data_IF_416991698638
#
_entry.id   IF_416991698638
#
_cell.length_a   1.000
_cell.length_b   1.000
_cell.length_c   1.000
_cell.angle_alpha   90.00
_cell.angle_beta   90.00
_cell.angle_gamma   90.00
#
_symmetry.space_group_name_H-M   'P 1'
#
loop_
_entity.id
_entity.type
_entity.pdbx_description
1 polymer ?
#
# COMPACT_ATOMS: atom_id res chain seq x y z
N UNK A 1 6.25 1.70 18.50
CA UNK A 1 5.46 0.02 18.05
C UNK A 1 4.16 0.73 18.76
N UNK A 2 3.68 1.71 18.85
CA UNK A 2 2.29 2.55 19.24
C UNK A 2 1.82 2.69 17.56
N UNK A 3 2.49 2.86 16.37
CA UNK A 3 2.01 3.17 15.28
C UNK A 3 0.96 1.92 14.49
N UNK A 4 1.57 0.92 14.64
CA UNK A 4 0.24 -0.36 14.35
C UNK A 4 -1.03 -0.30 15.09
N UNK A 5 -1.15 0.64 16.03
CA UNK A 5 -2.58 0.56 17.35
C UNK A 5 -3.42 2.12 16.63
N UNK A 6 -2.49 2.68 16.48
CA UNK A 6 -2.71 4.49 15.66
C UNK A 6 -2.97 4.48 14.37
N UNK A 7 -2.26 3.68 13.57
CA UNK A 7 -2.89 3.12 11.90
C UNK A 7 -3.91 4.09 11.85
N UNK A 8 -4.77 4.58 10.97
CA UNK A 8 -6.08 4.60 10.77
C UNK A 8 -5.72 4.83 9.37
N UNK A 9 -7.04 4.75 7.87
CA UNK A 9 -7.09 5.12 6.69
C UNK A 9 -7.35 6.29 6.04
N UNK A 10 -6.22 7.35 6.18
CA UNK A 10 -6.45 8.48 6.08
C UNK A 10 -6.35 8.75 4.70
N UNK A 11 -7.94 9.54 4.22
CA UNK A 11 -7.98 9.71 2.83
C UNK A 11 -7.98 10.79 2.54
N UNK A 12 -8.07 12.39 2.98
CA UNK A 12 -8.10 13.68 3.23
C UNK A 12 -6.84 13.92 3.08
N UNK A 13 -5.94 14.46 2.60
CA UNK A 13 -4.65 15.66 2.83
C UNK A 13 -4.41 16.27 2.10
N UNK A 14 -3.29 17.61 3.14
CA UNK A 14 -3.47 18.56 3.11
C UNK A 14 -2.42 18.99 1.49
N UNK A 15 -2.56 20.26 0.87
CA UNK A 15 -1.67 20.06 -0.24
C UNK A 15 -0.14 20.56 0.11
N UNK A 16 0.22 20.13 1.47
CA UNK A 16 1.94 19.80 1.21
C UNK A 16 2.31 18.62 0.70
N UNK A 17 3.34 19.12 0.19
CA UNK A 17 4.33 17.88 -0.36
C UNK A 17 5.03 17.03 0.38
N UNK A 18 5.41 15.83 0.61
CA UNK A 18 5.81 14.96 1.19
C UNK A 18 7.17 14.85 0.27
N UNK A 19 8.49 14.92 1.63
CA UNK A 19 9.66 14.74 1.25
C UNK A 19 10.21 13.45 0.70
N UNK A 20 10.81 14.02 -0.15
CA UNK A 20 11.71 12.45 -1.04
C UNK A 20 12.39 11.64 -0.02
N UNK A 21 12.82 12.18 1.67
CA UNK A 21 13.26 11.40 2.05
C UNK A 21 12.37 10.74 3.05
N UNK A 22 11.34 11.38 3.16
CA UNK A 22 9.70 10.22 3.77
C UNK A 22 9.64 9.35 3.17
N UNK A 23 9.23 9.40 2.16
CA UNK A 23 9.04 8.10 0.76
C UNK A 23 10.07 7.08 0.76
N UNK A 24 11.37 7.54 0.82
CA UNK A 24 12.42 6.56 0.81
C UNK A 24 12.33 5.60 1.65
N UNK A 25 12.16 6.44 3.02
CA UNK A 25 11.80 5.52 4.60
C UNK A 25 10.72 4.52 4.27
N UNK A 26 9.37 5.20 3.95
CA UNK A 26 8.42 4.24 3.58
C UNK A 26 8.99 2.70 2.82
N UNK A 27 9.43 3.04 1.56
CA UNK A 27 10.03 2.18 0.42
C UNK A 27 10.65 0.74 1.21
N UNK A 28 12.01 1.88 2.20
CA UNK A 28 12.90 1.11 2.99
C UNK A 28 11.76 -0.20 3.71
N UNK A 29 10.70 0.64 4.58
CA UNK A 29 9.85 -0.08 5.50
C UNK A 29 9.27 -1.29 4.40
N UNK A 30 8.52 -1.01 3.73
CA UNK A 30 8.15 -2.38 2.21
C UNK A 30 8.94 -2.95 2.00
N UNK A 31 10.71 -3.03 2.18
CA UNK A 31 11.44 -3.84 1.29
C UNK A 31 11.99 -4.38 2.84
N UNK A 32 11.84 -4.16 4.09
CA UNK A 32 12.19 -4.79 5.00
C UNK A 32 11.11 -6.07 5.50
N UNK A 33 9.80 -6.02 4.45
CA UNK A 33 8.60 -6.73 4.69
C UNK A 33 9.87 -8.74 4.81
N UNK A 34 9.20 -9.78 5.70
CA UNK A 34 9.27 -10.45 5.10
C UNK A 34 8.54 -11.24 3.83
N UNK A 35 9.42 -12.41 3.39
CA UNK A 35 8.80 -13.17 2.28
C UNK A 35 8.96 -14.41 2.36
N UNK A 36 8.13 -15.19 1.21
CA UNK A 36 8.53 -16.54 1.33
C UNK A 36 9.56 -17.24 0.86
N UNK A 37 10.11 -17.98 1.65
CA UNK A 37 11.78 -18.69 1.64
C UNK A 37 12.30 -17.19 1.35
N UNK A 38 12.63 -15.77 1.99
CA UNK A 38 12.90 -14.83 1.21
C UNK A 38 12.99 -14.55 0.06
N UNK A 39 12.27 -14.90 -0.91
CA UNK A 39 12.40 -14.30 -2.33
C UNK A 39 12.57 -13.29 -2.49
N UNK A 40 12.37 -12.14 -1.90
CA UNK A 40 12.32 -10.33 -2.24
C UNK A 40 11.90 -10.37 -3.64
N UNK A 41 10.53 -10.76 -3.55
CA UNK A 41 10.49 -10.51 -5.40
C UNK A 41 9.03 -9.01 -5.32
N UNK A 42 9.22 -8.38 -4.45
CA UNK A 42 8.59 -7.02 -4.01
C UNK A 42 9.03 -5.93 -5.22
N UNK A 43 8.30 -4.98 -5.57
CA UNK A 43 8.46 -3.73 -6.52
C UNK A 43 8.24 -2.90 -6.23
N UNK A 44 8.15 -1.60 -6.23
CA UNK A 44 7.54 -0.13 -5.50
C UNK A 44 7.81 0.52 -6.96
N UNK A 45 6.51 1.48 -7.38
CA UNK A 45 6.60 2.07 -8.06
C UNK A 45 5.89 3.63 -7.31
N UNK A 46 6.80 4.31 -7.58
CA UNK A 46 6.68 5.71 -6.89
C UNK A 46 5.43 6.57 -7.74
N UNK A 47 4.77 7.12 -7.32
CA UNK A 47 3.59 8.14 -8.47
C UNK A 47 3.88 9.58 -7.95
N UNK A 48 3.91 10.24 -8.65
CA UNK A 48 3.73 11.62 -8.28
C UNK A 48 3.14 12.35 -9.07
N UNK A 49 2.40 12.03 -10.63
CA UNK A 49 2.15 12.28 -12.16
C UNK A 49 0.68 12.05 -11.46
N UNK A 50 0.24 13.36 -11.00
CA UNK A 50 -1.35 13.92 -11.14
C UNK A 50 -2.33 13.39 -12.11
N UNK A 51 -1.65 12.88 -13.52
CA UNK A 51 -2.82 12.43 -14.70
C UNK A 51 -2.79 11.04 -14.08
N UNK A 52 -2.20 10.34 -13.52
CA UNK A 52 -1.91 9.07 -13.35
C UNK A 52 -2.54 8.87 -12.35
N UNK A 53 -2.42 9.51 -11.16
CA UNK A 53 -2.92 9.51 -9.94
C UNK A 53 -4.87 9.70 -10.17
N UNK A 54 -5.29 10.44 -10.59
CA UNK A 54 -6.82 10.91 -11.16
C UNK A 54 -7.45 9.59 -12.10
N UNK A 55 -6.55 9.21 -13.37
CA UNK A 55 -6.73 8.22 -14.02
C UNK A 55 -7.31 7.39 -13.33
N UNK A 56 -6.15 6.70 -12.02
CA UNK A 56 -6.94 5.25 -11.44
C UNK A 56 -7.68 5.60 -10.02
N UNK A 57 -7.84 6.85 -9.97
CA UNK A 57 -8.76 7.28 -9.23
C UNK A 57 -10.76 7.28 -10.17
N UNK A 58 -10.33 7.24 -11.19
CA UNK A 58 -11.79 7.55 -12.16
C UNK A 58 -11.95 5.82 -11.91
N UNK A 59 -11.06 5.10 -12.62
CA UNK A 59 -12.05 3.73 -12.18
C UNK A 59 -12.02 2.66 -10.81
N UNK A 60 -11.37 3.25 -9.74
CA UNK A 60 -11.44 2.77 -8.73
C UNK A 60 -12.56 2.86 -7.46
N UNK A 61 -13.54 2.59 -7.47
CA UNK A 61 -14.71 3.51 -6.84
C UNK A 61 -14.55 3.59 -4.91
N UNK A 62 -12.98 3.76 -4.79
CA UNK A 62 -12.34 3.66 -3.39
C UNK A 62 -11.19 4.45 -3.19
N UNK A 63 -10.95 5.30 -4.82
CA UNK A 63 -9.57 6.10 -4.36
C UNK A 63 -9.51 7.31 -5.16
N UNK A 64 -10.85 7.91 -4.40
CA UNK A 64 -10.72 9.32 -4.46
C UNK A 64 -9.54 10.07 -3.61
N UNK A 65 -9.43 9.43 -2.39
CA UNK A 65 -8.01 9.74 -1.80
C UNK A 65 -6.92 10.23 -2.28
N UNK A 66 -6.83 9.50 -3.98
CA UNK A 66 -5.54 9.85 -4.83
C UNK A 66 -5.73 10.98 -5.47
N UNK A 67 -6.75 11.52 -5.34
CA UNK A 67 -7.04 13.18 -5.91
C UNK A 67 -6.09 14.24 -5.36
N UNK A 68 -6.49 14.36 -4.02
CA UNK A 68 -5.87 14.62 -2.95
C UNK A 68 -4.29 14.39 -2.68
N UNK A 69 -3.98 13.15 -2.72
CA UNK A 69 -2.49 12.55 -2.31
C UNK A 69 -1.27 13.32 -3.20
N UNK A 70 -0.41 13.74 -2.40
CA UNK A 70 1.05 14.41 -2.75
C UNK A 70 1.96 13.12 -4.08
N UNK A 71 1.15 12.02 -3.23
CA UNK A 71 2.79 10.99 -3.64
C UNK A 71 1.34 9.76 -3.65
N UNK A 72 1.72 8.28 -4.28
CA UNK A 72 1.07 6.90 -4.11
C UNK A 72 2.26 6.17 -4.43
N UNK A 73 2.42 4.62 -3.88
CA UNK A 73 3.15 3.64 -4.23
C UNK A 73 2.65 2.33 -4.65
N UNK A 74 2.80 2.01 -5.81
CA UNK A 74 2.19 0.62 -6.51
C UNK A 74 2.85 -0.30 -5.67
N UNK A 75 2.64 -1.56 -5.39
CA UNK A 75 3.11 -2.65 -4.29
C UNK A 75 3.29 -3.38 -5.10
N UNK A 76 3.83 -3.86 -5.89
CA UNK A 76 3.87 -4.87 -6.71
C UNK A 76 5.00 -5.62 -6.71
N UNK A 77 4.67 -7.22 -7.13
CA UNK A 77 5.59 -8.18 -7.29
C UNK A 77 6.28 -8.76 -8.91
N UNK A 78 7.33 -9.16 -8.97
CA UNK A 78 8.03 -9.38 -10.71
C UNK A 78 7.97 -10.72 -10.19
N UNK A 79 6.58 -11.76 -11.02
CA UNK A 79 7.02 -13.30 -10.70
C UNK A 79 7.57 -13.76 -11.76
N UNK A 80 8.80 -13.41 -12.26
CA UNK A 80 9.88 -13.61 -13.02
C UNK A 80 10.83 -14.07 -11.98
N UNK A 81 10.34 -13.89 -10.74
CA UNK A 81 11.84 -13.83 -9.59
C UNK A 81 11.35 -14.31 -8.28
N UNK A 82 9.72 -15.37 -8.73
CA UNK A 82 8.92 -16.29 -7.93
C UNK A 82 9.86 -17.35 -7.88
N UNK A 83 10.13 -17.84 -6.24
CA UNK A 83 10.57 -19.05 -6.43
C UNK A 83 9.38 -20.08 -6.07
N UNK A 84 8.52 -19.44 -4.97
CA UNK A 84 7.16 -20.13 -4.40
C UNK A 84 6.23 -19.49 -4.66
N UNK A 85 5.61 -20.52 -5.89
CA UNK A 85 4.42 -20.38 -6.74
C UNK A 85 3.17 -19.49 -5.65
N UNK A 86 2.44 -18.58 -6.06
CA UNK A 86 1.50 -18.15 -5.21
C UNK A 86 1.35 -17.50 -4.07
N UNK A 87 2.83 -17.28 -3.15
CA UNK A 87 2.98 -16.60 -1.97
C UNK A 87 3.04 -14.77 -2.75
N UNK A 88 3.51 -14.47 -3.83
CA UNK A 88 3.69 -13.02 -3.88
C UNK A 88 2.48 -12.26 -3.47
N UNK A 89 1.21 -12.26 -3.16
CA UNK A 89 0.22 -11.87 -2.52
C UNK A 89 0.41 -11.60 -1.21
N UNK A 90 0.66 -12.71 -0.09
CA UNK A 90 1.32 -12.47 1.06
C UNK A 90 2.41 -11.36 1.35
N UNK A 91 3.65 -11.72 0.24
CA UNK A 91 4.64 -10.56 0.35
C UNK A 91 4.44 -9.73 0.09
N UNK A 92 3.64 -9.09 -1.11
CA UNK A 92 3.15 -7.59 -1.35
C UNK A 92 2.15 -7.25 0.24
N UNK A 93 1.52 -8.19 0.89
CA UNK A 93 0.82 -7.73 2.07
C UNK A 93 1.34 -7.45 2.88
N UNK A 94 2.34 -8.38 3.12
CA UNK A 94 3.27 -7.75 4.49
C UNK A 94 3.80 -6.35 3.97
N UNK A 95 4.51 -6.08 2.61
CA UNK A 95 5.21 -4.96 2.62
C UNK A 95 4.39 -3.67 2.71
N UNK A 96 3.12 -4.07 2.25
CA UNK A 96 1.99 -2.62 2.28
C UNK A 96 1.48 -2.63 3.82
N UNK A 97 2.01 -3.21 4.96
CA UNK A 97 1.15 -3.02 6.05
C UNK A 97 2.80 -2.60 6.58
N UNK A 98 3.78 -2.67 6.64
CA UNK A 98 5.33 -2.16 6.88
C UNK A 98 5.11 -1.01 6.24
N UNK A 99 4.95 -0.06 5.27
CA UNK A 99 4.51 1.00 4.87
C UNK A 99 3.29 1.75 5.53
N UNK A 100 2.13 0.85 5.69
CA UNK A 100 1.22 2.06 6.15
C UNK A 100 2.10 2.51 8.06
N UNK A 101 2.33 1.67 8.49
CA UNK A 101 2.87 1.54 9.79
C UNK A 101 3.85 2.74 9.73
N UNK A 102 5.02 2.58 8.72
CA UNK A 102 6.28 3.76 8.56
C UNK A 102 6.00 5.19 8.35
N UNK A 103 4.29 5.19 7.50
CA UNK A 103 3.84 6.33 7.42
C UNK A 103 3.17 7.06 8.33
N UNK A 104 2.59 6.53 9.84
CA UNK A 104 2.40 7.29 10.89
C UNK A 104 3.58 7.18 11.58
N UNK A 105 4.42 6.57 11.90
CA UNK A 105 5.52 6.57 12.12
C UNK A 105 6.49 8.56 11.91
N UNK A 106 6.05 8.43 10.64
CA UNK A 106 6.66 10.09 9.85
C UNK A 106 6.17 10.76 9.96
N UNK A 107 4.24 10.77 10.82
CA UNK A 107 3.58 11.78 10.46
C UNK A 107 2.61 12.25 9.77
N UNK A 108 2.73 11.02 8.50
CA UNK A 108 1.93 10.98 6.97
C UNK A 108 1.03 10.05 7.19
N UNK A 109 -0.37 10.63 6.52
CA UNK A 109 -1.76 9.53 6.18
C UNK A 109 -1.21 8.82 5.27
N UNK A 110 -2.42 7.66 5.02
CA UNK A 110 -1.82 6.85 4.19
C UNK A 110 -3.11 6.02 4.38
N UNK A 111 -3.41 5.32 3.33
CA UNK A 111 -4.22 4.43 3.13
C UNK A 111 -4.60 3.36 1.75
N UNK A 112 -4.62 1.77 1.99
CA UNK A 112 -4.49 0.61 0.97
C UNK A 112 -5.47 0.37 0.15
N UNK A 113 -5.19 0.73 -1.01
CA UNK A 113 -6.08 1.04 -2.32
C UNK A 113 -6.06 -0.55 -2.82
N UNK A 114 -6.74 -1.47 -2.89
CA UNK A 114 -6.55 -2.99 -3.38
C UNK A 114 -7.04 -2.96 -4.67
N UNK A 115 -5.85 -3.36 -5.43
CA UNK A 115 -6.02 -3.80 -7.33
C UNK A 115 -6.43 -4.82 -7.32
N UNK A 116 -5.38 -6.03 -6.63
CA UNK A 116 -5.60 -7.57 -6.91
C UNK A 116 -7.10 -7.46 -6.20
N UNK A 117 -7.99 -8.89 -6.17
CA UNK A 117 -7.93 -9.52 -7.43
C UNK A 117 -9.04 -8.82 -8.47
N UNK A 118 -9.20 -7.53 -8.54
CA UNK A 118 -10.05 -6.96 -9.43
C UNK A 118 -9.69 -6.45 -10.40
N UNK A 119 -9.86 -7.59 -11.84
CA UNK A 119 -9.83 -7.67 -12.65
C UNK A 119 -9.84 -6.65 -13.74
N UNK A 120 -10.93 -5.45 -13.15
CA UNK A 120 -10.86 -3.97 -14.36
C UNK A 120 -10.08 -3.20 -13.98
N UNK A 121 -9.60 -3.17 -12.65
CA UNK A 121 -8.70 -2.75 -11.61
C UNK A 121 -7.41 -2.51 -12.10
N UNK A 122 -6.67 -4.05 -12.43
CA UNK A 122 -5.88 -4.72 -12.90
C UNK A 122 -5.46 -4.02 -14.15
N UNK A 123 -5.95 -4.44 -15.50
CA UNK A 123 -5.96 -3.96 -16.55
C UNK A 123 -5.58 -2.28 -16.52
N UNK A 124 -6.30 -1.39 -15.68
CA UNK A 124 -6.09 -0.09 -15.88
C UNK A 124 -4.99 0.11 -15.65
N UNK A 125 -4.53 -0.43 -14.47
CA UNK A 125 -3.70 0.02 -13.59
C UNK A 125 -2.31 -0.47 -14.35
N UNK A 126 -2.31 -1.74 -14.72
CA UNK A 126 -0.99 -2.20 -14.96
C UNK A 126 -0.62 -1.52 -17.09
N UNK A 127 -2.15 -0.87 -17.77
CA UNK A 127 -1.97 0.01 -19.14
C UNK A 127 -1.61 1.25 -18.26
N UNK A 128 -1.63 1.60 -17.79
CA UNK A 128 -1.52 3.50 -17.10
C UNK A 128 0.20 3.30 -16.22
N UNK A 129 0.58 2.26 -15.60
CA UNK A 129 1.56 2.05 -15.49
C UNK A 129 2.42 1.15 -15.96
N UNK A 130 2.34 0.97 -17.34
CA UNK A 130 3.23 0.45 -18.48
C UNK A 130 3.76 -1.07 -17.88
N UNK A 131 3.37 -1.78 -16.80
CA UNK A 131 3.63 -2.92 -16.33
C UNK A 131 4.32 -3.65 -16.83
N UNK A 132 5.39 -4.47 -17.20
CA UNK A 132 5.21 -5.98 -18.09
C UNK A 132 4.70 -6.90 -18.01
N UNK A 133 4.73 -8.10 -18.26
CA UNK A 133 3.06 -8.62 -18.34
C UNK A 133 3.52 -9.54 -16.87
N UNK A 134 4.91 -9.85 -16.30
CA UNK A 134 5.10 -10.69 -15.17
C UNK A 134 5.17 -10.04 -14.18
N UNK A 135 4.89 -8.95 -14.06
CA UNK A 135 4.67 -7.68 -13.06
C UNK A 135 2.97 -7.36 -12.35
N UNK A 136 3.11 -8.05 -11.52
CA UNK A 136 1.60 -7.61 -10.52
C UNK A 136 1.32 -6.88 -9.74
N UNK A 137 0.42 -6.01 -9.72
CA UNK A 137 0.56 -4.98 -8.67
C UNK A 137 -0.74 -5.65 -7.58
N UNK A 138 -0.43 -5.62 -6.70
CA UNK A 138 -1.24 -5.95 -5.40
C UNK A 138 -2.21 -4.81 -5.24
N UNK A 139 -1.94 -3.61 -4.68
CA UNK A 139 -2.33 -2.49 -4.00
C UNK A 139 -1.62 -1.39 -4.89
N UNK A 140 -2.71 -0.35 -4.39
CA UNK A 140 -1.62 1.29 -4.39
C UNK A 140 -1.99 2.31 -3.11
N UNK A 141 -0.78 2.53 -2.48
CA UNK A 141 -0.49 3.09 -0.67
C UNK A 141 -0.71 5.06 -0.90
N UNK A 142 -2.13 5.70 -1.18
CA UNK A 142 -2.03 7.03 -0.75
C UNK A 142 -0.96 7.79 0.06
N UNK A 143 -0.28 8.39 -0.52
CA UNK A 143 0.56 9.04 0.61
C UNK A 143 0.21 10.66 0.88
N UNK A 144 0.45 11.36 2.07
CA UNK A 144 0.32 12.54 2.44
C UNK A 144 0.51 13.51 3.59
N UNK A 145 0.60 14.37 4.03
CA UNK A 145 0.11 15.22 5.37
C UNK A 145 -1.44 15.29 5.27
N UNK A 146 -2.05 14.31 6.32
CA UNK A 146 -3.11 13.99 7.25
C UNK A 146 -3.88 15.77 6.95
N UNK A 147 -5.33 15.83 6.53
CA UNK A 147 -6.23 16.79 6.32
C UNK A 147 -7.38 16.29 7.43
N UNK A 148 -7.17 15.22 7.95
CA UNK A 148 -8.26 14.31 8.39
C UNK A 148 -7.77 13.74 9.97
N UNK A 149 -8.93 13.74 11.14
CA UNK A 149 -7.92 13.02 12.35
C UNK A 149 -9.15 11.66 12.36
N UNK A 150 -8.87 10.58 12.78
CA UNK A 150 -9.43 9.21 13.19
C UNK A 150 -8.94 8.82 14.41
N UNK A 151 -9.60 8.51 15.57
CA UNK A 151 -9.58 8.11 16.67
C UNK A 151 -9.08 6.61 16.67
N UNK A 152 -8.05 6.31 17.24
CA UNK A 152 -7.56 4.43 17.51
C UNK A 152 -8.62 3.75 18.49
N UNK A 153 -8.96 3.09 17.99
CA UNK A 153 -9.61 2.14 18.97
C UNK A 153 -9.34 0.80 19.30
N UNK A 154 -9.45 -0.32 20.24
CA UNK A 154 -9.59 -1.38 20.59
C UNK A 154 -10.10 -2.14 19.53
N UNK A 155 -9.25 -2.60 18.63
CA UNK A 155 -9.79 -4.26 17.92
C UNK A 155 -9.85 -5.77 18.12
N UNK A 156 -9.29 -6.12 19.55
CA UNK A 156 -9.78 -7.06 20.37
C UNK A 156 -11.03 -7.72 20.57
N UNK A 157 -10.78 -9.08 19.57
CA UNK A 157 -11.97 -9.67 20.02
C UNK A 157 -11.97 -11.23 20.48
N UNK A 158 -11.80 -11.03 21.81
CA UNK A 158 -11.70 -12.46 22.33
C UNK A 158 -12.65 -13.69 21.49
N UNK A 159 -13.42 -13.96 21.78
CA UNK A 159 -14.17 -14.89 21.01
C UNK A 159 -13.52 -15.21 19.19
N UNK A 160 -12.10 -14.60 18.81
CA UNK A 160 -12.07 -15.06 17.97
C UNK A 160 -10.46 -15.36 17.81
N UNK A 161 -10.48 -15.34 19.46
CA UNK A 161 -8.84 -16.00 19.32
C UNK A 161 -8.97 -17.39 19.98
N UNK A 162 -8.82 -18.42 19.58
CA UNK A 162 -8.86 -19.81 19.75
C UNK A 162 -7.27 -20.46 20.06
N UNK A 163 -7.09 -21.47 20.77
CA UNK A 163 -6.30 -21.92 21.71
C UNK A 163 -6.18 -23.60 21.28
N UNK A 164 -4.89 -23.95 20.85
CA UNK A 164 -4.58 -25.16 20.03
C UNK A 164 -5.38 -25.64 19.15
N UNK A 165 -6.98 -25.32 18.93
CA UNK A 165 -7.97 -26.09 17.86
C UNK A 165 -8.91 -25.00 18.08
N UNK A 166 -9.65 -24.97 16.64
CA UNK A 166 -10.71 -24.30 16.30
C UNK A 166 -12.05 -24.31 17.29
#
# INVERSE_FOLDING_TARGET
MEEIFERRSIRKYTSQKVEKEKIKKIVKAGFAAPSCGNQRINHFIIIKNKEILNSIADIHGYAEALREADTAVAVCANLEEELYQGFWVQDCAAAAENMLTEAVHLGLGAVWLGVHPKERIIKHVNSILELPEKVKVLSIISLGYPAEEKEAFDRYIEEKVHFDKW
#
